data_IF_932901931047
#
_entry.id   IF_932901931047
#
_cell.length_a   1.000
_cell.length_b   1.000
_cell.length_c   1.000
_cell.angle_alpha   90.00
_cell.angle_beta   90.00
_cell.angle_gamma   90.00
#
_symmetry.space_group_name_H-M   'P 1'
#
loop_
_entity.id
_entity.type
_entity.pdbx_description
1 polymer ?
#
# COMPACT_ATOMS: atom_id res chain seq x y z
N UNK A 1 9.02 -14.14 -6.67
CA UNK A 1 8.21 -12.46 -6.21
C UNK A 1 7.92 -12.85 -5.11
N UNK A 2 7.75 -11.88 -4.00
CA UNK A 2 6.30 -12.44 -2.96
C UNK A 2 5.23 -12.74 -2.91
N UNK A 3 4.97 -12.66 -4.25
CA UNK A 3 3.26 -12.51 -4.47
C UNK A 3 2.88 -14.30 -4.98
N UNK A 4 4.10 -14.80 -5.31
CA UNK A 4 3.92 -16.13 -5.60
C UNK A 4 4.55 -17.36 -4.44
N UNK A 5 5.28 -16.86 -3.42
CA UNK A 5 5.38 -17.56 -2.06
C UNK A 5 3.83 -17.13 -1.31
N UNK A 6 3.11 -15.95 -1.28
CA UNK A 6 1.42 -15.75 -1.07
C UNK A 6 0.86 -16.90 -1.64
N UNK A 7 0.98 -16.90 -2.68
CA UNK A 7 0.16 -18.26 -3.50
C UNK A 7 0.25 -19.30 -3.15
N UNK A 8 1.75 -20.09 -3.48
CA UNK A 8 2.04 -21.05 -2.71
C UNK A 8 1.68 -21.60 -1.50
N UNK A 9 2.25 -21.20 -0.66
CA UNK A 9 2.44 -21.36 0.66
C UNK A 9 0.75 -21.04 1.31
N UNK A 10 -0.17 -20.05 0.52
CA UNK A 10 -1.61 -19.79 0.91
C UNK A 10 -1.24 -18.51 2.67
N UNK A 11 0.03 -17.77 2.42
CA UNK A 11 0.38 -17.11 3.85
C UNK A 11 -0.23 -15.59 3.79
N UNK A 12 0.01 -15.24 4.91
CA UNK A 12 0.00 -13.27 4.82
C UNK A 12 1.43 -12.87 4.34
N UNK A 13 1.55 -11.50 3.72
CA UNK A 13 2.56 -10.97 3.62
C UNK A 13 2.13 -9.52 3.76
N UNK A 14 2.95 -9.32 4.75
CA UNK A 14 3.10 -7.47 4.93
C UNK A 14 4.44 -7.22 4.16
N UNK A 15 4.34 -5.74 3.49
CA UNK A 15 5.33 -5.37 2.32
C UNK A 15 5.57 -4.01 2.92
N UNK A 16 6.38 -3.70 3.67
CA UNK A 16 7.03 -1.94 3.80
C UNK A 16 8.12 -1.68 3.00
N UNK A 17 7.44 -0.19 2.21
CA UNK A 17 7.95 0.41 1.34
C UNK A 17 7.57 1.93 0.94
N UNK A 18 7.90 2.60 0.46
CA UNK A 18 7.94 3.90 -0.03
C UNK A 18 7.23 4.10 -1.77
N UNK A 19 7.67 2.92 -2.35
CA UNK A 19 7.76 2.95 -3.56
C UNK A 19 6.21 2.15 -3.90
N UNK A 20 5.17 3.66 -4.30
CA UNK A 20 3.75 3.13 -4.53
C UNK A 20 3.89 2.35 -5.55
N UNK A 21 4.84 2.15 -6.67
CA UNK A 21 4.18 1.27 -8.05
C UNK A 21 4.35 -0.23 -7.57
N UNK A 22 5.82 -0.52 -6.55
CA UNK A 22 5.67 -1.60 -6.18
C UNK A 22 4.84 -2.30 -5.22
N UNK A 23 4.13 -1.12 -4.33
CA UNK A 23 2.68 -1.36 -3.61
C UNK A 23 1.27 -1.45 -4.27
N UNK A 24 0.93 -1.27 -5.74
CA UNK A 24 0.29 -1.16 -6.24
C UNK A 24 0.45 -2.58 -7.10
N UNK A 25 1.15 -2.79 -7.30
CA UNK A 25 1.27 -4.81 -8.09
C UNK A 25 1.34 -5.67 -7.21
N UNK A 26 1.62 -5.49 -5.68
CA UNK A 26 1.63 -6.79 -4.36
C UNK A 26 1.05 -6.19 -3.44
N UNK A 27 0.35 -5.95 -3.04
CA UNK A 27 -0.33 -5.54 -2.35
C UNK A 27 -2.03 -5.44 -2.47
N UNK A 28 -3.00 -5.93 -1.18
CA UNK A 28 -4.31 -6.19 -1.51
C UNK A 28 -4.75 -4.51 -0.89
N UNK A 29 -4.15 -4.22 0.23
CA UNK A 29 -4.70 -3.16 0.81
C UNK A 29 -3.26 -2.27 1.71
N UNK A 30 -3.60 -1.02 1.63
CA UNK A 30 -2.52 0.01 2.04
C UNK A 30 -3.01 0.74 3.14
N UNK A 31 -1.52 1.28 3.97
CA UNK A 31 -1.83 1.60 5.05
C UNK A 31 -0.85 2.59 4.99
N UNK A 32 -0.82 3.85 5.48
CA UNK A 32 0.34 4.71 5.02
C UNK A 32 0.38 5.44 6.30
N UNK A 33 1.59 5.34 7.09
CA UNK A 33 2.15 6.09 8.17
C UNK A 33 2.83 6.71 7.74
N UNK A 34 2.50 8.09 8.82
CA UNK A 34 2.83 9.18 8.98
C UNK A 34 3.27 9.81 10.67
N UNK A 35 4.43 10.16 11.49
CA UNK A 35 4.85 10.42 12.25
C UNK A 35 4.24 9.28 13.31
N UNK A 36 4.92 7.80 13.17
CA UNK A 36 4.15 6.77 13.69
C UNK A 36 2.55 6.36 13.93
N UNK A 37 1.99 7.14 13.36
CA UNK A 37 0.43 6.87 13.36
C UNK A 37 -0.12 6.39 12.20
N UNK A 38 -1.14 5.27 12.00
CA UNK A 38 -1.92 5.23 10.56
C UNK A 38 -2.96 6.44 10.03
N UNK A 39 -2.05 7.23 9.19
CA UNK A 39 -3.52 8.39 8.90
C UNK A 39 -4.51 7.85 7.62
N UNK A 40 -3.68 6.95 7.01
CA UNK A 40 -4.69 6.27 6.10
C UNK A 40 -4.96 4.95 5.70
N UNK A 41 -6.11 4.22 5.64
CA UNK A 41 -5.89 2.92 4.78
C UNK A 41 -6.96 2.63 3.81
N UNK A 42 -6.66 1.88 3.06
CA UNK A 42 -7.39 1.23 2.04
C UNK A 42 -7.34 0.51 0.73
N UNK A 43 -7.37 0.56 -0.62
CA UNK A 43 -6.76 -0.19 -1.92
C UNK A 43 -5.70 1.04 -2.41
N UNK A 44 -5.10 1.17 -3.07
CA UNK A 44 -4.51 1.78 -4.23
C UNK A 44 -5.33 2.68 -5.19
N UNK A 45 -6.10 2.17 -5.41
CA UNK A 45 -7.40 3.32 -6.27
C UNK A 45 -8.30 4.10 -5.60
N UNK A 46 -8.31 3.45 -4.12
CA UNK A 46 -9.37 4.34 -2.99
C UNK A 46 -8.14 5.52 -2.75
N UNK A 47 -6.87 5.15 -2.43
CA UNK A 47 -5.90 6.12 -1.57
C UNK A 47 -5.31 7.01 -3.14
N UNK A 48 -5.57 6.59 -4.44
CA UNK A 48 -4.62 8.01 -5.26
C UNK A 48 -5.80 8.63 -5.38
N UNK A 49 -7.34 7.91 -5.73
CA UNK A 49 -8.79 8.80 -5.76
C UNK A 49 -9.00 9.74 -4.38
N UNK A 50 -8.31 9.90 -2.99
CA UNK A 50 -8.24 10.75 -1.95
C UNK A 50 -8.71 12.04 -2.38
N UNK A 51 -9.21 12.85 -1.94
CA UNK A 51 -8.69 14.42 -1.48
C UNK A 51 -8.21 14.71 -0.71
N UNK A 52 -7.71 14.24 -0.42
CA UNK A 52 -6.82 14.72 0.97
C UNK A 52 -5.38 14.97 0.26
N UNK A 53 -4.62 16.26 -0.04
CA UNK A 53 -3.62 16.81 -0.43
C UNK A 53 -2.02 15.71 0.21
N UNK A 54 -2.61 15.74 1.28
CA UNK A 54 -1.30 14.71 1.96
C UNK A 54 -1.24 13.44 1.37
N UNK A 55 -2.09 12.92 1.09
CA UNK A 55 -2.11 11.57 0.63
C UNK A 55 -2.22 11.69 -0.68
N UNK A 56 -2.26 12.06 -1.72
CA UNK A 56 -1.73 12.05 -3.16
C UNK A 56 -0.54 12.56 -3.24
N UNK A 57 0.10 13.58 -2.33
CA UNK A 57 1.72 13.40 -2.79
C UNK A 57 2.43 12.35 -2.30
N UNK A 58 1.99 11.53 -1.84
CA UNK A 58 2.35 9.90 -1.67
C UNK A 58 2.93 9.11 -3.23
N UNK A 59 1.48 9.94 -4.04
CA UNK A 59 1.26 8.79 -5.82
C UNK A 59 2.04 10.05 -6.92
N UNK A 60 2.31 11.22 -6.60
CA UNK A 60 3.30 11.94 -7.31
C UNK A 60 4.62 11.54 -7.75
#
# INVERSE_FOLDING_TARGET
MILKVREEYNTASIIITHDMKCAKISTDSIKIMKEGVFVVEGTYDELKNCKDKEIQNYFI
#
